data_IF_334149109649
#
_entry.id   IF_334149109649
#
_cell.length_a   1.000
_cell.length_b   1.000
_cell.length_c   1.000
_cell.angle_alpha   90.00
_cell.angle_beta   90.00
_cell.angle_gamma   90.00
#
_symmetry.space_group_name_H-M   'P 1'
#
loop_
_entity.id
_entity.type
_entity.pdbx_description
1 polymer ?
#
# COMPACT_ATOMS: atom_id res chain seq x y z
N UNK A 1 12.32 3.13 9.82
CA UNK A 1 12.24 2.54 8.13
C UNK A 1 11.80 4.53 7.25
N UNK A 2 11.38 4.80 7.86
CA UNK A 2 10.78 5.59 6.70
C UNK A 2 11.22 7.11 6.36
N UNK A 3 12.13 7.58 7.36
CA UNK A 3 12.52 8.66 6.37
C UNK A 3 14.17 8.67 5.18
N UNK A 4 14.26 7.25 5.25
CA UNK A 4 15.75 7.21 4.22
C UNK A 4 15.28 6.51 3.30
N UNK A 5 13.69 6.01 2.71
CA UNK A 5 13.39 5.20 1.79
C UNK A 5 12.76 6.09 1.12
N UNK A 6 12.43 5.63 -0.21
CA UNK A 6 11.73 6.05 -1.53
C UNK A 6 10.45 5.56 -1.95
N UNK A 7 10.68 4.04 -2.01
CA UNK A 7 9.29 2.90 -1.18
C UNK A 7 9.67 2.06 -0.18
N UNK A 8 8.54 1.32 -0.45
CA UNK A 8 8.48 0.47 0.47
C UNK A 8 7.24 -0.86 -0.31
N UNK A 9 8.62 -1.84 -0.18
CA UNK A 9 8.00 -3.44 -0.64
C UNK A 9 8.16 -4.10 0.87
N UNK A 10 6.72 -4.58 1.15
CA UNK A 10 6.28 -6.34 1.58
C UNK A 10 6.28 -7.22 0.81
N UNK A 11 7.43 -8.64 1.16
CA UNK A 11 7.72 -9.34 0.67
C UNK A 11 6.94 -10.76 1.58
N UNK A 12 5.96 -11.97 0.87
CA UNK A 12 6.13 -13.01 1.98
C UNK A 12 6.60 -12.71 3.20
N UNK A 13 5.39 -12.89 4.59
CA UNK A 13 6.20 -12.80 5.75
C UNK A 13 5.43 -13.06 6.93
N UNK A 14 5.79 -13.21 8.09
CA UNK A 14 4.54 -13.49 9.28
C UNK A 14 3.44 -12.31 9.63
N UNK A 15 3.63 -11.97 11.15
CA UNK A 15 2.89 -11.04 11.86
C UNK A 15 3.47 -10.11 11.82
N UNK A 16 4.94 -9.97 11.31
CA UNK A 16 5.60 -8.54 11.24
C UNK A 16 5.77 -7.90 10.74
N UNK A 17 5.83 -8.48 9.56
CA UNK A 17 5.76 -8.41 8.31
C UNK A 17 4.08 -7.09 7.94
N UNK A 18 3.39 -8.48 8.36
CA UNK A 18 1.95 -7.36 7.94
C UNK A 18 1.69 -6.28 8.97
N UNK A 19 2.27 -6.48 10.21
CA UNK A 19 2.07 -5.05 11.13
C UNK A 19 2.80 -4.19 10.55
N UNK A 20 4.04 -4.26 10.31
CA UNK A 20 5.09 -3.23 9.22
C UNK A 20 3.85 -2.50 7.82
N UNK A 21 3.16 -3.85 7.37
CA UNK A 21 2.74 -3.12 5.81
C UNK A 21 1.46 -2.48 6.23
N UNK A 22 0.74 -2.72 7.50
CA UNK A 22 -0.39 -2.02 7.58
C UNK A 22 -0.28 -0.69 8.48
N UNK A 23 1.08 -0.43 9.13
CA UNK A 23 1.54 1.15 9.73
C UNK A 23 2.05 1.86 8.12
N UNK A 24 2.73 1.49 7.45
CA UNK A 24 3.15 2.30 6.23
C UNK A 24 1.80 2.60 5.22
N UNK A 25 0.66 1.59 5.28
CA UNK A 25 -0.53 1.88 4.35
C UNK A 25 -1.45 2.89 5.41
N UNK A 26 -1.27 3.20 7.14
CA UNK A 26 -1.95 3.94 7.68
C UNK A 26 -1.40 5.47 7.25
N UNK A 27 0.11 5.73 7.52
CA UNK A 27 0.67 6.75 7.50
C UNK A 27 0.71 7.10 5.94
N UNK A 28 0.21 6.53 4.82
CA UNK A 28 -0.15 7.13 3.84
C UNK A 28 -1.39 7.80 3.38
N UNK A 29 -2.43 7.00 4.38
CA UNK A 29 -3.75 7.30 4.58
C UNK A 29 -3.94 8.41 5.27
N UNK A 30 -2.97 8.49 6.15
CA UNK A 30 -3.20 10.34 6.95
C UNK A 30 -2.05 11.03 5.93
N UNK A 31 -1.58 11.29 5.22
CA UNK A 31 -0.78 12.02 4.35
C UNK A 31 0.71 11.97 5.15
N UNK A 32 0.89 11.39 5.73
CA UNK A 32 2.06 11.50 6.51
C UNK A 32 3.51 11.04 5.43
N UNK A 33 3.04 10.33 4.48
CA UNK A 33 4.44 10.30 3.45
C UNK A 33 3.51 10.20 2.09
N UNK A 34 3.95 10.22 0.81
CA UNK A 34 3.23 10.61 -0.42
C UNK A 34 4.31 9.10 -1.04
N UNK A 35 4.71 8.21 -0.50
CA UNK A 35 5.88 6.89 -0.84
C UNK A 35 4.97 5.96 -1.80
N UNK A 36 5.38 4.97 -2.93
CA UNK A 36 4.95 3.77 -2.81
C UNK A 36 4.85 2.55 -2.49
N UNK A 37 3.91 2.35 -1.78
CA UNK A 37 3.90 0.72 -1.52
C UNK A 37 3.48 -0.75 -1.91
N UNK A 38 4.86 -1.48 -2.34
CA UNK A 38 4.67 -2.45 -2.94
C UNK A 38 4.15 -3.95 -2.45
N UNK A 39 3.85 -4.62 -2.75
CA UNK A 39 3.25 -6.30 -2.53
C UNK A 39 3.74 -7.38 -3.41
N UNK A 40 5.21 -7.89 -3.15
CA UNK A 40 5.43 -9.07 -3.99
C UNK A 40 4.91 -10.19 -3.53
N UNK A 41 3.42 -10.43 -4.92
CA UNK A 41 2.49 -11.51 -4.44
C UNK A 41 3.11 -13.03 -5.11
N UNK A 42 4.02 -13.73 -4.18
CA UNK A 42 4.95 -14.37 -4.78
C UNK A 42 3.51 -16.03 -4.66
N UNK A 43 3.76 -16.46 -5.72
CA UNK A 43 2.50 -17.87 -5.84
C UNK A 43 1.18 -17.44 -5.11
N UNK A 44 1.01 -16.01 -5.45
CA UNK A 44 -0.71 -15.76 -4.71
C UNK A 44 -0.31 -15.75 -3.19
N UNK A 45 0.85 -15.57 -2.52
CA UNK A 45 0.60 -15.35 -1.29
C UNK A 45 -0.41 -14.36 -0.77
N UNK A 46 -0.41 -13.28 -1.61
CA UNK A 46 -1.51 -12.10 -0.84
C UNK A 46 -3.04 -12.08 -0.63
N UNK A 47 -3.30 -12.89 -2.28
CA UNK A 47 -4.47 -13.28 -2.53
C UNK A 47 -5.81 -13.40 -1.85
N UNK A 48 -5.62 -13.88 -0.61
CA UNK A 48 -6.73 -14.03 0.46
C UNK A 48 -6.39 -12.49 1.65
N UNK A 49 -5.49 -11.79 1.64
CA UNK A 49 -5.31 -10.27 1.87
C UNK A 49 -5.83 -9.22 0.91
N UNK A 50 -5.87 -9.47 -0.68
CA UNK A 50 -6.43 -8.46 -1.45
C UNK A 50 -8.12 -8.95 -1.35
N UNK A 51 -8.43 -9.99 -0.80
CA UNK A 51 -9.50 -10.37 -1.00
C UNK A 51 -10.42 -9.71 0.46
N UNK A 52 -9.88 -9.45 1.45
CA UNK A 52 -9.98 -9.13 2.61
C UNK A 52 -10.35 -7.51 2.54
N UNK A 53 -9.14 -7.02 1.95
CA UNK A 53 -8.85 -5.57 1.50
C UNK A 53 -10.25 -5.01 0.64
N UNK A 54 -10.28 -6.18 -0.13
CA UNK A 54 -11.65 -5.77 -1.10
C UNK A 54 -12.83 -5.68 -0.64
N UNK A 55 -13.09 -6.50 0.30
CA UNK A 55 -13.99 -6.79 1.72
C UNK A 55 -14.68 -5.55 2.25
N UNK A 56 -13.33 -5.02 2.89
CA UNK A 56 -13.24 -4.02 3.92
C UNK A 56 -13.84 -2.47 3.05
N UNK A 57 -13.30 -2.49 1.45
CA UNK A 57 -13.68 -1.62 0.93
C UNK A 57 -15.63 -1.32 0.35
N UNK A 58 -15.89 -2.70 0.07
CA UNK A 58 -17.32 -3.23 -0.04
C UNK A 58 -17.88 -2.21 0.99
N UNK A 59 -17.58 -2.46 2.37
CA UNK A 59 -18.12 -2.70 3.44
C UNK A 59 -17.98 -0.82 4.00
N UNK A 60 -17.28 -0.31 2.96
CA UNK A 60 -16.86 1.40 3.33
C UNK A 60 -16.02 1.52 4.37
N UNK A 61 -15.12 0.72 4.82
CA UNK A 61 -14.25 0.66 6.21
C UNK A 61 -12.71 0.85 5.53
N UNK A 62 -12.70 1.30 4.22
CA UNK A 62 -11.49 1.29 3.65
C UNK A 62 -11.79 2.08 1.83
N UNK A 63 -11.25 3.06 1.81
CA UNK A 63 -11.64 4.06 0.98
C UNK A 63 -11.29 3.96 -0.19
N UNK A 64 -11.53 3.85 -1.75
CA UNK A 64 -11.26 3.18 -2.64
C UNK A 64 -9.76 4.33 -3.41
N UNK A 65 -9.56 5.39 -2.49
CA UNK A 65 -7.88 6.05 -2.92
C UNK A 65 -7.35 5.31 -1.98
N UNK A 66 -7.64 4.73 -0.98
CA UNK A 66 -6.50 3.69 -0.08
C UNK A 66 -5.84 2.75 -1.14
N UNK A 67 -6.51 2.08 -1.76
CA UNK A 67 -6.08 0.52 -2.59
C UNK A 67 -5.08 1.35 -3.53
N UNK A 68 -5.60 2.20 -4.09
CA UNK A 68 -4.15 3.09 -5.22
C UNK A 68 -3.19 3.27 -4.72
N UNK A 69 -2.64 3.45 -3.39
CA UNK A 69 -1.44 3.60 -2.62
C UNK A 69 -0.81 2.05 -3.31
N UNK A 70 -1.19 1.24 -3.13
CA UNK A 70 -0.93 -0.27 -2.70
C UNK A 70 -0.60 -0.93 -4.16
N UNK A 71 0.66 -1.23 -4.99
CA UNK A 71 0.89 -1.96 -5.90
C UNK A 71 1.30 -3.78 -5.64
N UNK A 72 0.16 -4.29 -6.71
CA UNK A 72 0.50 -5.31 -6.17
C UNK A 72 1.27 -6.47 -7.37
N UNK A 73 2.41 -7.36 -7.43
CA UNK A 73 2.61 -8.11 -8.30
C UNK A 73 2.94 -9.18 -8.11
N UNK A 74 3.42 -10.34 -9.19
CA UNK A 74 3.86 -11.57 -8.71
C UNK A 74 5.54 -11.65 -8.90
N UNK A 75 5.64 -10.44 -9.41
CA UNK A 75 7.34 -10.31 -9.77
C UNK A 75 7.97 -9.16 -8.94
N UNK A 76 9.37 -9.74 -9.16
CA UNK A 76 9.94 -8.70 -8.28
C UNK A 76 10.43 -7.53 -9.47
N UNK A 77 10.76 -7.83 -11.04
CA UNK A 77 11.05 -7.01 -11.91
C UNK A 77 9.83 -6.17 -12.58
N UNK A 78 8.60 -6.16 -12.06
CA UNK A 78 7.85 -5.67 -12.31
C UNK A 78 7.00 -4.77 -10.89
N UNK A 79 7.83 -5.51 -9.94
CA UNK A 79 7.15 -3.98 -8.80
C UNK A 79 8.12 -3.43 -9.02
N UNK A 80 9.67 -3.91 -9.28
CA UNK A 80 10.16 -2.40 -9.19
C UNK A 80 10.09 -1.33 -10.57
N UNK A 81 9.97 -2.08 -11.59
CA UNK A 81 9.01 -1.35 -12.88
C UNK A 81 7.72 -0.25 -12.23
N UNK A 82 6.87 -1.05 -11.69
CA UNK A 82 5.89 -0.40 -11.15
C UNK A 82 6.30 1.43 -10.57
N UNK A 83 6.87 0.69 -9.15
CA UNK A 83 6.92 1.50 -8.27
C UNK A 83 8.20 2.58 -8.89
N UNK A 84 9.00 2.75 -9.74
CA UNK A 84 9.81 3.51 -10.69
C UNK A 84 8.85 4.49 -11.00
N UNK A 85 7.53 4.25 -12.05
CA UNK A 85 6.72 4.77 -12.78
C UNK A 85 5.76 5.85 -11.91
N UNK A 86 5.57 5.29 -10.64
CA UNK A 86 4.56 5.40 -10.02
C UNK A 86 4.52 7.10 -9.33
N UNK A 87 3.72 7.76 -10.03
CA UNK A 87 2.90 9.35 -9.68
C UNK A 87 2.18 9.39 -9.04
N UNK A 88 2.48 9.37 -7.57
CA UNK A 88 1.07 9.54 -6.12
C UNK A 88 0.24 10.54 -6.23
N UNK A 89 -0.82 10.71 -7.20
CA UNK A 89 -1.69 12.22 -6.67
C UNK A 89 -2.54 11.72 -5.22
N UNK A 90 -1.90 12.53 -4.66
CA UNK A 90 -3.08 12.86 -3.57
C UNK A 90 -3.89 13.96 -3.57
N UNK A 91 -5.16 14.01 -4.51
CA UNK A 91 -5.95 14.58 -3.99
C UNK A 91 -5.96 14.54 -2.52
N UNK A 92 -5.52 16.29 -1.98
CA UNK A 92 -5.47 16.88 -0.52
C UNK A 92 -7.03 16.72 -0.28
N UNK A 93 -7.72 15.13 1.10
CA UNK A 93 -8.49 15.80 1.29
C UNK A 93 -8.50 16.80 2.26
N UNK A 94 -9.21 17.93 1.94
CA UNK A 94 -9.66 19.26 2.87
C UNK A 94 -9.64 18.80 4.09
N UNK A 95 -8.63 19.06 4.64
CA UNK A 95 -8.69 18.80 6.84
C UNK A 95 -9.96 19.75 6.76
N UNK A 96 -11.04 19.05 7.17
CA UNK A 96 -11.92 19.26 7.93
C UNK A 96 -12.17 20.15 9.05
N UNK A 97 -10.79 20.76 9.30
CA UNK A 97 -10.89 21.91 10.59
C UNK A 97 -9.46 22.95 10.32
N UNK A 98 -9.71 23.43 8.92
CA UNK A 98 -9.03 24.56 8.39
C UNK A 98 -10.36 25.61 7.74
#
# INVERSE_FOLDING_TARGET
>A
MARHSDAFIALPGGYGTLEELFEVITWAELGIHDKPIGLLNVDGYYNSLLSFINKAMEQSFISPNAREIIIFVPTATELVEKLERCVLYHERVPRPYT
#
